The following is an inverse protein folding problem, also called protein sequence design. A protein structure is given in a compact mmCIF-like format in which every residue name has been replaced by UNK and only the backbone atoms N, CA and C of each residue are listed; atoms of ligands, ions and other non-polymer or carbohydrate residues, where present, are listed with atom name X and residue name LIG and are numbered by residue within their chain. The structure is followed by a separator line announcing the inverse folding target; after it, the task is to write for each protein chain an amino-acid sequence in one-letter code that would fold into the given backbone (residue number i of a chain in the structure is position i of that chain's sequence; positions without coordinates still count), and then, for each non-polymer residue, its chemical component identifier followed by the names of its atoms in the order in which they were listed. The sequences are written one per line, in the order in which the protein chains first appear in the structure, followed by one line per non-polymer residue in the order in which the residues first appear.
data_IF_698415376114
#
_entry.id   IF_698415376114
#
_cell.length_a   1.000
_cell.length_b   1.000
_cell.length_c   1.000
_cell.angle_alpha   90.00
_cell.angle_beta   90.00
_cell.angle_gamma   90.00
#
_symmetry.space_group_name_H-M   'P 1'
#
loop_
_entity.id
_entity.type
_entity.pdbx_description
1 polymer ?
#
# COMPACT_ATOMS: atom_id res chain seq x y z
N UNK A 1 23.08 9.50 4.28
CA UNK A 1 21.90 8.45 3.52
C UNK A 1 21.91 7.54 4.31
N UNK A 2 20.68 6.85 5.18
CA UNK A 2 20.86 5.55 6.25
C UNK A 2 19.82 4.70 4.99
N UNK A 3 20.54 3.16 4.89
CA UNK A 3 19.61 2.44 3.91
C UNK A 3 18.75 2.38 5.05
N UNK A 4 17.54 2.43 4.00
CA UNK A 4 16.36 1.95 4.61
C UNK A 4 15.72 0.40 4.99
N UNK A 5 16.54 -0.16 3.79
CA UNK A 5 16.93 -1.82 3.94
C UNK A 5 17.53 -2.12 4.59
N UNK A 6 17.74 -2.81 5.80
CA UNK A 6 18.27 -3.99 6.45
C UNK A 6 19.53 -4.55 5.79
N UNK A 7 20.53 -4.45 5.11
CA UNK A 7 21.13 -5.86 4.39
C UNK A 7 21.34 -6.88 5.59
N UNK A 8 20.99 -8.21 4.57
CA UNK A 8 21.61 -9.09 5.16
C UNK A 8 23.39 -9.28 6.08
N UNK A 9 23.45 -9.63 7.20
CA UNK A 9 24.72 -9.46 7.70
C UNK A 9 25.48 -10.35 6.70
N UNK A 10 26.88 -9.70 6.61
CA UNK A 10 27.83 -9.86 6.03
C UNK A 10 28.27 -11.27 6.48
N UNK A 11 28.66 -12.33 6.26
CA UNK A 11 29.12 -14.10 6.36
C UNK A 11 27.60 -14.43 6.82
N UNK A 12 26.95 -14.36 6.68
CA UNK A 12 25.55 -15.28 6.99
C UNK A 12 24.79 -15.57 5.39
N UNK A 13 25.11 -16.65 4.77
CA UNK A 13 24.19 -16.86 3.53
C UNK A 13 22.84 -17.34 3.55
N UNK A 14 21.98 -15.91 4.42
CA UNK A 14 20.71 -15.84 4.67
C UNK A 14 19.77 -15.15 3.67
N UNK A 15 19.30 -16.26 3.00
CA UNK A 15 18.29 -15.44 1.53
C UNK A 15 16.81 -14.81 2.56
N UNK A 16 16.12 -13.41 1.94
CA UNK A 16 15.31 -13.00 2.08
C UNK A 16 14.15 -13.96 1.50
N UNK A 17 13.26 -14.87 2.29
CA UNK A 17 12.37 -15.48 1.88
C UNK A 17 11.21 -14.97 1.49
N UNK A 18 11.21 -14.12 2.86
CA UNK A 18 9.72 -12.94 3.50
C UNK A 18 9.87 -11.82 3.41
N UNK A 19 9.34 -10.85 3.16
CA UNK A 19 9.52 -9.58 3.84
C UNK A 19 7.76 -8.83 4.27
N UNK A 20 8.21 -8.30 5.54
CA UNK A 20 6.82 -7.61 5.92
C UNK A 20 7.31 -6.12 6.31
N UNK A 21 6.57 -4.96 5.88
CA UNK A 21 6.63 -3.87 5.78
C UNK A 21 5.00 -3.07 6.38
N UNK A 22 4.71 -2.40 7.12
CA UNK A 22 3.80 -1.37 7.72
C UNK A 22 4.24 -0.12 7.80
N UNK A 23 3.60 0.63 6.90
CA UNK A 23 3.47 2.26 7.61
C UNK A 23 2.29 2.72 8.01
N UNK A 24 2.30 3.58 8.86
CA UNK A 24 0.75 4.15 9.17
C UNK A 24 0.71 5.88 8.86
N UNK A 25 -0.19 6.27 7.86
CA UNK A 25 0.13 7.88 7.75
C UNK A 25 -1.20 8.71 7.82
N UNK A 26 -0.62 9.59 8.89
CA UNK A 26 -1.99 10.28 8.79
C UNK A 26 -1.98 11.36 7.57
N UNK A 27 -3.30 11.86 6.90
CA UNK A 27 -3.76 13.11 6.04
C UNK A 27 -3.58 14.19 6.33
N UNK A 28 -2.77 15.09 6.42
CA UNK A 28 -2.75 16.56 7.07
C UNK A 28 -3.95 17.40 6.69
N UNK A 29 -4.76 18.06 7.67
CA UNK A 29 -5.88 18.74 7.00
C UNK A 29 -7.41 17.72 6.79
N UNK A 30 -6.66 16.49 6.74
CA UNK A 30 -8.60 15.68 6.28
C UNK A 30 -8.40 14.10 7.75
N UNK A 31 -9.77 13.97 7.77
CA UNK A 31 -10.07 12.94 8.74
C UNK A 31 -9.69 11.85 8.96
N UNK A 32 -8.22 11.75 7.31
CA UNK A 32 -8.21 10.23 6.91
C UNK A 32 -6.78 9.56 7.79
N UNK A 33 -6.92 8.47 7.91
CA UNK A 33 -5.16 7.87 7.77
C UNK A 33 -5.62 6.87 6.43
N UNK A 34 -3.97 6.56 6.09
CA UNK A 34 -3.93 5.15 5.76
C UNK A 34 -3.03 4.14 6.49
N UNK A 35 -3.17 3.11 5.89
CA UNK A 35 -2.42 1.53 6.47
C UNK A 35 -1.95 1.21 4.98
N UNK A 36 -0.64 1.23 4.89
CA UNK A 36 0.25 0.57 3.81
C UNK A 36 0.83 -0.18 4.13
N UNK A 37 0.69 -1.63 3.63
CA UNK A 37 1.12 -2.76 4.06
C UNK A 37 1.63 -3.81 3.02
N UNK A 38 3.67 -4.21 3.01
CA UNK A 38 3.70 -4.42 1.92
C UNK A 38 4.63 -6.06 2.29
N UNK A 39 4.49 -7.00 1.66
CA UNK A 39 4.45 -7.98 1.71
C UNK A 39 4.87 -8.99 0.33
N UNK A 40 6.47 -9.59 1.00
CA UNK A 40 6.98 -10.70 0.10
C UNK A 40 6.68 -11.83 0.55
N UNK A 41 5.99 -12.79 -0.26
CA UNK A 41 5.79 -14.39 0.11
C UNK A 41 6.12 -15.26 -1.36
N UNK A 42 6.56 -16.58 -1.23
CA UNK A 42 6.72 -17.71 -1.83
C UNK A 42 5.75 -17.81 -2.82
N UNK A 43 5.64 -17.83 -4.31
CA UNK A 43 4.30 -18.42 -4.89
C UNK A 43 4.25 -19.80 -5.04
N UNK A 44 3.89 -20.51 -3.83
CA UNK A 44 3.40 -22.19 -3.86
C UNK A 44 4.72 -22.92 -4.19
N UNK A 45 4.31 -24.33 -3.71
CA UNK A 45 5.20 -25.54 -3.61
C UNK A 45 6.00 -25.63 -5.36
N UNK A 46 6.14 -24.81 -6.05
CA UNK A 46 7.26 -25.13 -7.40
C UNK A 46 8.73 -23.76 -7.03
N UNK A 47 9.79 -24.56 -6.51
CA UNK A 47 10.82 -23.82 -6.27
C UNK A 47 11.40 -23.15 -7.48
N UNK A 48 10.75 -23.28 -8.61
CA UNK A 48 10.75 -22.54 -9.53
C UNK A 48 10.05 -21.35 -9.91
N UNK A 49 9.31 -21.12 -8.76
CA UNK A 49 8.13 -20.06 -9.16
C UNK A 49 8.55 -18.46 -8.51
N UNK A 50 8.04 -17.35 -9.18
CA UNK A 50 8.35 -16.34 -8.55
C UNK A 50 7.92 -15.82 -6.77
N UNK A 51 8.67 -14.62 -6.44
CA UNK A 51 8.05 -14.34 -5.56
C UNK A 51 6.69 -13.34 -5.87
N UNK A 52 6.13 -13.80 -4.59
CA UNK A 52 4.55 -12.68 -5.32
C UNK A 52 4.63 -11.82 -3.84
N UNK A 53 4.94 -10.32 -4.73
CA UNK A 53 4.79 -9.04 -3.99
C UNK A 53 2.95 -8.34 -3.27
N UNK A 54 2.46 -9.04 -2.51
CA UNK A 54 1.40 -8.44 -2.24
C UNK A 54 1.06 -7.11 -1.70
N UNK A 55 0.40 -6.18 -2.04
CA UNK A 55 0.60 -4.63 -1.53
C UNK A 55 -0.99 -4.48 -1.18
N UNK A 56 -1.30 -4.16 0.43
CA UNK A 56 -2.65 -3.87 0.73
C UNK A 56 -2.79 -2.89 1.50
N UNK A 57 -3.66 -1.55 1.12
CA UNK A 57 -3.94 -0.03 1.06
C UNK A 57 -5.01 0.10 1.78
N UNK A 58 -5.40 0.48 3.30
CA UNK A 58 -6.38 1.14 3.59
C UNK A 58 -6.63 2.23 3.74
N UNK A 59 -7.60 2.98 3.91
CA UNK A 59 -7.76 4.05 3.92
C UNK A 59 -9.09 4.31 4.90
N UNK A 60 -9.46 4.50 6.17
CA UNK A 60 -9.90 4.43 7.52
C UNK A 60 -9.97 5.79 7.47
N UNK A 61 -11.07 5.99 8.27
CA UNK A 61 -11.38 7.85 9.07
C UNK A 61 -10.92 7.30 10.35
N UNK A 62 -9.72 8.67 11.15
CA UNK A 62 -9.07 8.42 12.44
C UNK A 62 -10.31 9.37 13.26
N UNK A 63 -11.44 10.26 13.03
CA UNK A 63 -12.16 11.00 13.42
C UNK A 63 -13.75 10.80 13.23
N UNK A 64 -14.28 10.60 14.50
CA UNK A 64 -16.11 10.47 14.11
C UNK A 64 -16.46 11.58 12.89
N UNK A 65 -16.81 10.90 12.00
CA UNK A 65 -17.43 12.19 10.82
C UNK A 65 -19.18 12.15 11.60
N UNK A 66 -19.74 13.52 11.71
CA UNK A 66 -20.74 13.61 11.61
C UNK A 66 -21.45 13.90 10.17
N UNK A 67 -22.29 12.72 10.08
CA UNK A 67 -22.75 12.56 8.62
C UNK A 67 -24.74 12.33 9.33
N UNK A 68 -25.55 13.45 8.96
CA UNK A 68 -26.65 13.82 9.25
C UNK A 68 -27.33 12.53 8.48
N UNK A 69 -28.74 12.62 8.91
CA UNK A 69 -29.95 11.57 8.81
C UNK A 69 -29.95 11.42 6.86
N UNK A 70 -29.86 12.41 5.93
CA UNK A 70 -30.09 12.69 4.93
C UNK A 70 -28.77 13.43 4.33
N UNK A 71 -27.68 12.59 4.62
CA UNK A 71 -26.04 13.00 3.98
C UNK A 71 -25.39 12.15 3.36
N UNK A 72 -26.80 10.85 2.19
CA UNK A 72 -26.14 10.51 1.27
C UNK A 72 -24.74 10.99 0.30
N UNK A 73 -24.67 12.15 0.19
CA UNK A 73 -24.34 12.81 -0.94
C UNK A 73 -22.95 13.29 -0.09
N UNK A 74 -22.51 13.29 0.98
CA UNK A 74 -21.56 13.37 2.43
C UNK A 74 -20.66 12.00 2.48
N UNK A 75 -21.49 11.03 2.34
CA UNK A 75 -20.73 9.79 2.58
C UNK A 75 -20.36 9.40 1.26
N UNK A 76 -20.89 9.58 -0.08
CA UNK A 76 -20.53 9.55 -1.49
C UNK A 76 -19.43 10.11 -1.83
N UNK A 77 -19.45 11.12 -1.19
CA UNK A 77 -17.86 12.41 -1.14
C UNK A 77 -16.48 11.59 -0.81
N UNK A 78 -17.47 11.18 0.92
CA UNK A 78 -16.24 10.71 2.10
C UNK A 78 -15.65 9.27 1.26
N UNK A 79 -16.13 8.75 0.28
CA UNK A 79 -16.05 6.66 -0.51
C UNK A 79 -15.28 7.45 -1.52
N UNK A 80 -15.31 8.16 -2.40
CA UNK A 80 -14.39 9.14 -3.26
C UNK A 80 -13.17 9.52 -2.97
N UNK A 81 -13.56 10.16 -1.84
CA UNK A 81 -12.02 11.15 -1.55
C UNK A 81 -11.06 9.48 -0.71
N UNK A 82 -11.91 8.88 0.21
CA UNK A 82 -10.95 7.27 0.15
C UNK A 82 -10.03 7.16 -0.79
N UNK A 83 -11.10 6.66 -1.98
CA UNK A 83 -10.71 5.58 -3.21
C UNK A 83 -9.79 6.36 -3.69
N UNK A 84 -9.66 7.59 -4.02
CA UNK A 84 -8.55 8.69 -4.64
C UNK A 84 -7.39 8.64 -3.70
N UNK A 85 -7.44 8.76 -2.40
CA UNK A 85 -6.65 8.66 -1.82
C UNK A 85 -5.92 7.15 -1.75
N UNK A 86 -6.35 6.06 -2.12
CA UNK A 86 -6.11 4.84 -2.03
C UNK A 86 -5.18 4.43 -3.91
N UNK A 87 -5.89 5.15 -4.39
CA UNK A 87 -4.95 5.13 -5.76
C UNK A 87 -4.01 5.66 -6.00
N UNK A 88 -3.89 7.11 -5.47
CA UNK A 88 -2.78 8.13 -4.83
C UNK A 88 -1.44 7.59 -4.42
N UNK A 89 -2.00 6.64 -3.49
CA UNK A 89 -0.61 5.69 -2.68
C UNK A 89 -0.45 4.44 -3.79
N UNK A 90 -1.25 3.89 -4.23
CA UNK A 90 -0.72 2.73 -5.11
C UNK A 90 -0.23 3.43 -6.18
N UNK A 91 -0.17 4.29 -7.12
CA UNK A 91 0.26 5.09 -8.09
C UNK A 91 1.57 5.62 -7.59
N UNK A 92 1.82 6.58 -6.77
CA UNK A 92 2.80 6.55 -6.36
C UNK A 92 4.46 5.60 -6.03
N UNK A 93 3.90 4.01 -5.55
CA UNK A 93 4.60 3.06 -5.43
C UNK A 93 5.06 2.31 -6.71
N UNK A 94 4.35 2.50 -7.62
CA UNK A 94 4.98 1.72 -8.61
C UNK A 94 5.39 2.32 -9.79
N UNK A 95 6.56 2.08 -10.81
CA UNK A 95 7.38 2.21 -11.12
C UNK A 95 6.70 2.74 -12.57
N UNK A 96 7.49 3.72 -13.47
CA UNK A 96 7.32 4.11 -14.76
C UNK A 96 7.19 2.71 -15.49
N UNK A 97 8.09 1.23 -15.22
CA UNK A 97 8.32 -0.06 -15.85
C UNK A 97 6.88 -0.53 -15.41
N UNK A 98 6.48 -0.68 -14.06
CA UNK A 98 5.47 -1.62 -13.45
C UNK A 98 4.33 -0.88 -13.77
N UNK A 99 4.12 0.23 -14.49
CA UNK A 99 2.31 1.01 -15.30
C UNK A 99 2.58 0.69 -16.49
N UNK A 100 3.97 0.57 -17.09
CA UNK A 100 3.62 -0.18 -18.40
C UNK A 100 3.04 -1.36 -18.64
N UNK A 101 3.85 -2.07 -17.88
CA UNK A 101 3.52 -3.69 -18.10
C UNK A 101 2.25 -4.00 -17.63
N UNK A 102 1.40 -3.25 -16.47
CA UNK A 102 0.10 -3.57 -16.49
C UNK A 102 -1.10 -3.25 -16.61
N UNK A 103 -0.30 -2.42 -18.36
CA UNK A 103 -1.14 -2.25 -19.19
C UNK A 103 -1.92 -0.82 -18.89
N UNK A 104 -1.15 0.49 -18.38
CA UNK A 104 -1.07 1.49 -18.34
C UNK A 104 -0.62 1.56 -19.50
N UNK A 105 -1.24 1.80 -20.61
CA UNK A 105 -1.27 2.29 -22.42
C UNK A 105 -2.41 3.27 -22.12
N UNK A 106 -2.35 5.10 -21.69
CA UNK A 106 -3.19 5.86 -22.38
C UNK A 106 -3.06 5.86 -23.45
#
# INVERSE_FOLDING_TARGET
MLSTVPASPPDLALSTEFFFHQDTYSVPGYPYAINWVRTIQPAGADPTNAQALIVDIDVFTNKLLQLGQADQDTLSQRLQEMRWLKNKVFFSCMTSYALERFGATL
#
